data_IF_863267892231
#
_entry.id   IF_863267892231
#
_cell.length_a   1.000
_cell.length_b   1.000
_cell.length_c   1.000
_cell.angle_alpha   90.00
_cell.angle_beta   90.00
_cell.angle_gamma   90.00
#
_symmetry.space_group_name_H-M   'P 1'
#
loop_
_entity.id
_entity.type
_entity.pdbx_description
1 polymer ?
#
# COMPACT_ATOMS: atom_id res chain seq x y z
N UNK A 1 -45.46 -38.73 -38.71
CA UNK A 1 -45.85 -37.57 -40.09
C UNK A 1 -44.96 -36.72 -39.47
N UNK A 2 -43.59 -36.62 -40.38
CA UNK A 2 -42.83 -35.88 -41.50
C UNK A 2 -42.37 -34.68 -40.91
N UNK A 3 -41.60 -34.41 -40.47
CA UNK A 3 -40.22 -33.23 -40.63
C UNK A 3 -41.01 -31.87 -42.03
N UNK A 4 -40.33 -30.54 -42.04
CA UNK A 4 -38.81 -30.83 -43.05
C UNK A 4 -38.32 -29.70 -41.78
N UNK A 5 -36.99 -29.18 -42.41
CA UNK A 5 -35.67 -29.31 -42.86
C UNK A 5 -36.02 -27.61 -43.42
N UNK A 6 -35.24 -27.12 -43.27
CA UNK A 6 -34.34 -26.16 -44.41
C UNK A 6 -33.13 -25.34 -43.79
N UNK A 7 -31.84 -26.03 -43.94
CA UNK A 7 -30.62 -25.89 -45.17
C UNK A 7 -30.31 -24.63 -45.35
N UNK A 8 -29.19 -23.82 -44.94
CA UNK A 8 -27.85 -23.17 -45.64
C UNK A 8 -27.91 -21.89 -45.87
N UNK A 9 -26.94 -21.49 -46.06
CA UNK A 9 -25.71 -21.03 -47.26
C UNK A 9 -24.55 -21.02 -46.23
N UNK A 10 -23.44 -21.64 -46.83
CA UNK A 10 -22.61 -20.86 -46.90
C UNK A 10 -21.73 -21.31 -47.76
N UNK A 11 -21.28 -20.15 -48.21
CA UNK A 11 -20.05 -19.84 -49.43
C UNK A 11 -18.58 -19.19 -48.82
N UNK A 12 -17.67 -19.61 -49.31
CA UNK A 12 -16.29 -19.27 -48.99
C UNK A 12 -15.39 -18.05 -49.64
N UNK A 13 -14.86 -17.34 -49.40
CA UNK A 13 -14.05 -16.56 -50.96
C UNK A 13 -12.84 -16.63 -50.11
N UNK A 14 -11.34 -17.31 -51.01
CA UNK A 14 -10.13 -17.91 -50.80
C UNK A 14 -9.20 -16.43 -50.82
N UNK A 15 -8.22 -16.56 -50.25
CA UNK A 15 -7.00 -16.20 -50.77
C UNK A 15 -5.72 -15.80 -49.61
N UNK A 16 -5.43 -16.39 -49.18
CA UNK A 16 -3.77 -16.70 -49.47
C UNK A 16 -2.42 -15.15 -48.92
N UNK A 17 -2.35 -15.63 -47.66
CA UNK A 17 -0.79 -15.38 -47.50
C UNK A 17 0.01 -15.93 -46.44
N UNK A 18 0.89 -16.75 -46.43
CA UNK A 18 1.39 -17.20 -45.29
C UNK A 18 2.42 -16.37 -44.59
N UNK A 19 1.77 -16.61 -42.94
CA UNK A 19 2.59 -16.07 -41.87
C UNK A 19 2.38 -16.64 -40.80
N UNK A 20 3.08 -17.23 -40.35
CA UNK A 20 3.85 -18.47 -39.40
C UNK A 20 2.99 -17.35 -37.60
N UNK A 21 2.04 -17.62 -37.37
CA UNK A 21 0.83 -17.16 -36.18
C UNK A 21 0.87 -18.25 -35.04
N UNK A 22 2.25 -18.36 -33.92
CA UNK A 22 2.05 -18.89 -33.08
C UNK A 22 1.17 -18.43 -32.36
N UNK A 23 0.14 -19.12 -32.17
CA UNK A 23 -0.77 -18.78 -31.07
C UNK A 23 -0.64 -19.28 -29.78
N UNK A 24 -0.53 -18.14 -29.00
CA UNK A 24 0.18 -17.87 -27.72
C UNK A 24 -1.41 -17.53 -26.94
N UNK A 25 -2.33 -18.70 -26.35
CA UNK A 25 -3.25 -18.33 -25.30
C UNK A 25 -2.86 -17.80 -24.37
N UNK A 26 -2.67 -16.37 -24.54
CA UNK A 26 -2.64 -16.10 -22.96
C UNK A 26 -3.82 -16.06 -22.00
N UNK A 27 -3.65 -16.34 -20.61
CA UNK A 27 -4.82 -16.55 -20.12
C UNK A 27 -5.18 -14.69 -20.01
N UNK A 28 -6.57 -14.38 -19.85
CA UNK A 28 -6.87 -13.08 -19.62
C UNK A 28 -7.53 -12.77 -18.10
N UNK A 29 -5.88 -12.53 -17.48
CA UNK A 29 -5.96 -11.97 -16.16
C UNK A 29 -6.25 -10.27 -16.76
N UNK A 30 -7.17 -9.67 -16.19
CA UNK A 30 -7.94 -8.58 -16.41
C UNK A 30 -7.07 -7.70 -16.79
N UNK A 31 -6.94 -7.07 -17.91
CA UNK A 31 -5.58 -5.93 -18.17
C UNK A 31 -6.51 -4.65 -17.42
N UNK A 32 -5.46 -4.24 -16.59
CA UNK A 32 -5.90 -2.77 -16.26
C UNK A 32 -5.89 -2.00 -16.99
N UNK A 33 -6.87 -1.73 -18.36
CA UNK A 33 -6.68 -0.49 -19.09
C UNK A 33 -6.52 0.43 -18.51
N UNK A 34 -5.01 1.24 -18.91
CA UNK A 34 -4.45 2.28 -18.71
C UNK A 34 -5.57 3.01 -19.60
N UNK A 35 -6.23 3.79 -18.78
CA UNK A 35 -7.22 4.79 -19.68
C UNK A 35 -6.30 5.57 -20.18
N UNK A 36 -6.81 5.84 -21.71
CA UNK A 36 -5.64 6.51 -22.61
C UNK A 36 -5.84 8.41 -21.56
N UNK A 37 -4.94 8.76 -21.60
CA UNK A 37 -4.50 9.79 -20.91
C UNK A 37 -5.42 10.81 -21.93
N UNK A 38 -6.60 11.12 -21.32
CA UNK A 38 -6.86 12.41 -21.40
C UNK A 38 -6.38 13.47 -20.92
N UNK A 39 -5.74 14.33 -21.81
CA UNK A 39 -5.23 15.64 -21.76
C UNK A 39 -5.86 16.40 -20.57
N UNK A 40 -6.06 16.43 -19.31
CA UNK A 40 -6.44 16.81 -18.72
C UNK A 40 -5.87 18.49 -18.33
N UNK A 41 -6.25 19.59 -18.34
CA UNK A 41 -5.54 20.75 -18.58
C UNK A 41 -4.74 20.81 -17.36
N UNK A 42 -3.32 21.13 -17.61
CA UNK A 42 -2.73 21.51 -17.00
C UNK A 42 -3.55 21.96 -15.28
N UNK A 43 -2.87 21.34 -14.02
CA UNK A 43 -3.52 21.73 -12.77
C UNK A 43 -2.50 22.59 -12.41
N UNK A 44 -3.42 23.66 -11.53
CA UNK A 44 -2.51 24.62 -11.73
C UNK A 44 -1.24 23.86 -10.55
N UNK A 45 -0.13 24.44 -10.51
CA UNK A 45 1.31 24.14 -9.90
C UNK A 45 1.64 24.92 -8.62
N UNK A 46 0.33 25.05 -7.65
CA UNK A 46 0.12 25.26 -6.48
C UNK A 46 0.36 24.01 -6.03
N UNK A 47 1.14 23.75 -4.82
CA UNK A 47 1.57 22.74 -4.19
C UNK A 47 0.83 22.98 -3.21
N UNK A 48 0.17 21.36 -2.21
CA UNK A 48 -0.94 21.53 -1.30
C UNK A 48 -0.44 21.08 -0.17
N UNK A 49 0.76 21.19 0.05
CA UNK A 49 1.67 20.72 1.60
C UNK A 49 1.82 21.05 2.73
N UNK A 50 0.90 21.02 3.58
CA UNK A 50 0.84 21.40 5.22
C UNK A 50 1.56 21.41 6.10
N UNK A 51 1.69 21.96 7.07
CA UNK A 51 2.48 21.89 8.19
C UNK A 51 3.91 22.12 7.88
N UNK A 52 5.08 21.53 9.03
CA UNK A 52 6.36 21.50 8.52
C UNK A 52 7.15 20.34 7.41
N UNK A 53 7.36 20.50 6.21
CA UNK A 53 7.91 19.90 5.16
C UNK A 53 9.55 20.00 5.43
N UNK A 54 10.01 18.94 5.42
CA UNK A 54 11.13 18.50 5.11
C UNK A 54 11.58 17.23 3.89
N UNK A 55 12.40 18.13 2.62
CA UNK A 55 12.83 17.15 1.96
C UNK A 55 14.43 16.61 1.85
N UNK A 56 14.64 15.43 1.73
CA UNK A 56 15.52 14.72 1.76
C UNK A 56 16.10 13.80 0.42
N UNK A 57 17.15 13.95 0.02
CA UNK A 57 17.87 13.52 -1.06
C UNK A 57 18.69 12.44 -0.11
N UNK A 58 18.39 10.70 -0.07
CA UNK A 58 19.04 9.69 0.36
C UNK A 58 19.84 9.31 -0.82
N UNK A 59 21.32 9.16 -1.08
CA UNK A 59 22.07 8.32 -1.74
C UNK A 59 22.22 6.84 -1.28
N UNK A 60 21.05 6.29 -1.06
CA UNK A 60 21.76 4.36 -1.07
C UNK A 60 22.46 3.69 -1.73
N UNK A 61 22.79 2.97 -0.99
CA UNK A 61 24.16 2.17 -1.58
C UNK A 61 23.68 0.53 -2.44
N UNK A 62 22.36 0.53 -2.06
CA UNK A 62 21.33 -0.69 -2.29
C UNK A 62 20.22 -0.15 -3.08
N UNK A 63 19.51 0.73 -3.48
CA UNK A 63 18.66 1.15 -4.31
C UNK A 63 19.03 2.38 -5.29
N UNK A 64 20.55 3.30 -5.07
CA UNK A 64 20.71 4.44 -5.77
C UNK A 64 19.71 5.21 -4.90
N UNK A 65 19.82 6.73 -5.56
CA UNK A 65 18.90 7.76 -5.42
C UNK A 65 17.38 7.80 -4.66
N UNK A 66 17.62 8.11 -3.57
CA UNK A 66 16.06 8.18 -3.04
C UNK A 66 15.01 9.71 -2.53
N UNK A 67 14.52 10.01 -2.88
CA UNK A 67 13.79 11.18 -2.49
C UNK A 67 12.92 10.82 -1.36
N UNK A 68 13.20 11.41 0.34
CA UNK A 68 12.25 11.22 1.10
C UNK A 68 11.53 12.36 1.76
N UNK A 69 10.28 12.69 1.69
CA UNK A 69 9.47 14.33 2.25
C UNK A 69 9.36 14.00 3.67
N UNK A 70 9.68 14.62 4.71
CA UNK A 70 9.41 14.54 6.39
C UNK A 70 7.95 15.63 6.62
N UNK A 71 7.10 14.78 7.05
CA UNK A 71 6.14 15.93 8.00
C UNK A 71 6.35 16.00 9.06
N UNK A 72 7.13 16.96 9.67
CA UNK A 72 6.95 17.24 11.25
C UNK A 72 5.90 17.59 11.76
N UNK A 73 4.98 17.14 12.71
CA UNK A 73 4.26 16.92 13.82
C UNK A 73 3.92 18.87 14.59
N UNK A 74 2.56 19.86 14.14
CA UNK A 74 2.65 20.87 15.23
C UNK A 74 3.36 20.49 17.12
N UNK A 75 4.70 21.38 16.87
CA UNK A 75 4.82 21.34 17.99
C UNK A 75 6.26 20.73 18.11
N UNK A 76 6.96 19.93 17.17
CA UNK A 76 8.20 19.46 17.23
C UNK A 76 9.05 20.23 17.41
N UNK A 77 10.30 19.38 18.60
CA UNK A 77 11.29 20.19 19.17
C UNK A 77 12.59 18.99 19.19
N UNK A 78 13.67 19.41 18.39
CA UNK A 78 14.69 18.20 18.56
C UNK A 78 15.36 18.13 19.78
N UNK A 79 15.35 19.14 20.65
CA UNK A 79 15.54 19.47 22.18
C UNK A 79 14.54 18.65 23.22
N UNK A 80 13.69 17.98 22.85
CA UNK A 80 12.68 17.25 23.55
C UNK A 80 12.87 15.64 24.16
N UNK A 81 13.18 15.59 25.11
CA UNK A 81 13.32 13.92 25.71
C UNK A 81 12.01 13.00 24.63
N UNK A 82 11.13 13.87 24.00
CA UNK A 82 10.11 13.11 24.04
C UNK A 82 10.27 12.44 22.03
N UNK A 83 10.28 10.84 21.86
CA UNK A 83 10.57 10.50 21.32
C UNK A 83 9.50 9.92 20.15
N UNK A 84 9.49 10.70 19.10
CA UNK A 84 8.14 10.79 18.07
C UNK A 84 8.23 9.51 17.93
N UNK A 85 5.94 8.79 17.56
CA UNK A 85 5.78 8.01 16.57
C UNK A 85 6.19 8.28 15.23
N UNK A 86 6.44 7.46 14.33
CA UNK A 86 6.62 7.93 13.19
C UNK A 86 6.10 6.69 11.89
N UNK A 87 5.57 7.09 11.00
CA UNK A 87 5.26 5.75 10.04
C UNK A 87 6.05 6.22 8.48
N UNK A 88 6.90 5.10 7.94
CA UNK A 88 6.77 5.53 6.52
C UNK A 88 5.82 5.13 5.76
N UNK A 89 5.48 6.03 4.88
CA UNK A 89 4.41 5.96 4.01
C UNK A 89 5.39 5.58 2.01
N UNK A 90 4.97 4.29 1.73
CA UNK A 90 5.47 4.31 0.72
C UNK A 90 4.72 4.89 -0.46
N UNK A 91 5.33 4.77 -1.95
CA UNK A 91 4.51 5.82 -3.08
C UNK A 91 4.81 7.29 -2.58
N UNK A 92 5.60 7.39 -2.15
CA UNK A 92 5.94 8.89 -1.11
C UNK A 92 5.51 10.32 -2.28
N UNK A 93 5.38 10.21 -3.76
CA UNK A 93 5.13 11.67 -4.38
C UNK A 93 3.72 11.43 -4.41
N UNK A 94 2.79 10.32 -3.96
CA UNK A 94 1.14 10.81 -3.73
C UNK A 94 0.93 11.45 -2.57
N UNK A 95 1.79 11.42 -1.85
CA UNK A 95 1.12 11.59 -0.15
C UNK A 95 1.02 12.85 0.26
N UNK A 96 1.93 13.81 -0.09
CA UNK A 96 1.73 14.93 0.57
C UNK A 96 1.33 16.17 -0.42
N UNK A 97 1.68 16.03 -1.91
CA UNK A 97 1.50 17.39 -2.75
C UNK A 97 0.92 16.65 -3.78
N UNK A 98 -0.28 17.09 -4.03
CA UNK A 98 -1.05 16.72 -5.93
C UNK A 98 -0.13 17.34 -6.75
N UNK A 99 1.05 18.07 -6.49
CA UNK A 99 2.07 18.69 -7.78
C UNK A 99 2.94 17.45 -8.30
N UNK A 100 2.94 16.85 -7.46
CA UNK A 100 4.01 15.73 -7.77
C UNK A 100 3.38 14.41 -7.72
N UNK A 101 1.73 14.14 -7.12
CA UNK A 101 1.16 12.78 -7.39
C UNK A 101 1.07 12.36 -8.86
N UNK A 102 0.70 11.19 -9.16
CA UNK A 102 1.14 10.64 -10.10
C UNK A 102 -0.26 11.01 -11.33
N UNK A 103 -1.26 11.20 -10.58
CA UNK A 103 -2.66 11.65 -10.95
C UNK A 103 -2.98 13.03 -11.09
N UNK A 104 -2.34 13.50 -10.01
CA UNK A 104 -2.70 14.82 -9.78
C UNK A 104 -3.51 14.91 -8.27
N UNK A 105 -3.70 13.77 -7.87
CA UNK A 105 -4.71 13.58 -6.88
C UNK A 105 -3.70 12.97 -5.05
N UNK A 106 -3.09 13.87 -4.13
CA UNK A 106 -2.72 13.17 -3.18
C UNK A 106 -3.38 12.34 -2.02
N UNK A 107 -2.40 11.94 -1.37
CA UNK A 107 -3.12 11.77 0.05
C UNK A 107 -3.86 12.31 1.21
N UNK A 108 -3.18 13.56 0.85
CA UNK A 108 -3.66 14.77 2.17
C UNK A 108 -3.24 14.04 3.47
N UNK A 109 -2.20 13.24 3.48
CA UNK A 109 -1.81 12.63 4.85
C UNK A 109 -1.34 13.66 5.61
N UNK A 110 -0.51 14.66 5.44
CA UNK A 110 -0.52 15.73 6.48
C UNK A 110 -1.61 16.79 6.87
N UNK A 111 -1.77 17.31 5.60
CA UNK A 111 -3.63 17.68 6.28
C UNK A 111 -4.28 16.97 7.29
N UNK A 112 -4.19 15.67 7.32
CA UNK A 112 -4.88 14.28 7.92
C UNK A 112 -4.90 14.53 9.36
N UNK A 113 -2.93 14.60 9.51
CA UNK A 113 -2.56 14.17 10.76
C UNK A 113 -2.54 15.98 11.25
N UNK A 114 -1.82 16.78 10.47
CA UNK A 114 -2.11 17.92 11.12
C UNK A 114 -3.84 18.72 12.33
N UNK A 115 -4.68 18.11 11.32
CA UNK A 115 -5.98 18.76 11.64
C UNK A 115 -6.34 17.71 13.17
N UNK A 116 -5.86 16.12 12.91
CA UNK A 116 -6.00 15.07 13.80
C UNK A 116 -5.48 15.22 14.78
N UNK A 117 -3.93 15.92 15.48
CA UNK A 117 -3.10 16.12 15.90
C UNK A 117 -3.60 17.60 16.83
N UNK A 118 -4.66 18.04 16.24
CA UNK A 118 -4.51 19.88 16.64
C UNK A 118 -6.09 19.28 17.87
N UNK A 119 -6.69 18.29 16.84
CA UNK A 119 -7.78 17.96 17.40
C UNK A 119 -7.91 17.11 18.58
N UNK A 120 -6.13 16.71 18.85
CA UNK A 120 -5.95 16.15 20.44
C UNK A 120 -6.69 14.54 19.89
N UNK A 121 -6.63 14.20 18.66
CA UNK A 121 -7.53 12.55 18.06
C UNK A 121 -6.27 12.16 18.22
N UNK A 122 -5.02 12.03 17.53
CA UNK A 122 -3.92 11.89 17.43
C UNK A 122 -2.69 12.01 18.01
N UNK A 123 -1.61 11.30 18.32
CA UNK A 123 -0.44 12.00 19.06
C UNK A 123 0.69 12.34 18.15
N UNK A 124 1.28 13.31 18.57
CA UNK A 124 1.93 14.24 17.57
C UNK A 124 3.26 13.05 16.81
N UNK A 125 3.29 12.65 15.80
CA UNK A 125 3.41 12.30 15.12
C UNK A 125 4.41 12.13 13.45
N UNK A 126 5.35 11.50 13.60
CA UNK A 126 6.42 12.02 11.91
C UNK A 126 5.88 10.85 10.90
N UNK A 127 5.50 11.77 9.54
CA UNK A 127 5.21 10.77 8.91
C UNK A 127 6.31 11.48 7.59
N UNK A 128 6.94 10.48 7.40
CA UNK A 128 7.76 9.96 6.21
C UNK A 128 7.48 9.70 4.56
N UNK A 129 7.23 10.23 3.57
CA UNK A 129 6.70 9.98 2.04
C UNK A 129 8.03 9.33 1.95
N UNK A 130 8.21 8.50 1.21
CA UNK A 130 9.33 7.78 0.59
C UNK A 130 8.75 7.30 -0.78
N UNK A 131 9.29 8.36 -1.48
CA UNK A 131 9.52 8.15 -3.33
C UNK A 131 9.48 6.54 -3.93
N UNK A 132 9.20 6.30 -4.64
CA UNK A 132 9.14 4.84 -5.03
C UNK A 132 10.42 5.23 -6.78
N UNK A 133 10.75 4.37 -7.22
CA UNK A 133 11.45 4.07 -8.73
C UNK A 133 11.11 3.98 -9.28
N UNK A 134 11.78 3.64 -10.97
CA UNK A 134 11.24 3.11 -11.72
C UNK A 134 10.93 1.74 -11.67
N UNK A 135 12.01 0.98 -10.48
CA UNK A 135 11.74 -0.42 -10.39
C UNK A 135 10.87 -1.20 -9.09
N UNK A 136 9.96 -0.08 -9.06
CA UNK A 136 8.59 0.41 -8.07
C UNK A 136 7.97 -1.34 -7.89
N UNK A 137 7.63 -2.12 -8.75
CA UNK A 137 7.43 -3.36 -9.17
C UNK A 137 8.57 -4.60 -8.98
N UNK A 138 9.68 -4.41 -8.66
CA UNK A 138 10.31 -5.05 -8.16
C UNK A 138 10.70 -4.70 -6.85
N UNK A 139 11.10 -4.00 -6.15
CA UNK A 139 11.21 -3.49 -5.14
C UNK A 139 9.99 -3.30 -4.09
N UNK A 140 8.89 -3.19 -4.57
CA UNK A 140 7.47 -3.44 -3.76
C UNK A 140 6.70 -4.79 -3.58
N UNK A 141 7.40 -5.70 -4.29
CA UNK A 141 7.33 -7.09 -4.31
C UNK A 141 7.93 -8.43 -3.58
N UNK A 142 7.15 -9.43 -2.41
CA UNK A 142 8.06 -10.17 -2.19
C UNK A 142 8.77 -11.43 -2.77
N UNK A 143 7.83 -11.61 -3.77
CA UNK A 143 8.04 -12.49 -4.98
C UNK A 143 7.97 -12.73 -6.17
N UNK A 144 8.99 -12.61 -7.35
CA UNK A 144 8.44 -13.11 -8.37
C UNK A 144 7.37 -13.71 -9.02
N UNK A 145 6.68 -12.85 -10.05
CA UNK A 145 5.63 -13.23 -10.99
C UNK A 145 5.85 -13.85 -12.31
N UNK A 146 4.97 -14.44 -12.81
CA UNK A 146 5.57 -15.07 -14.41
C UNK A 146 5.87 -14.13 -15.20
N UNK A 147 4.48 -13.00 -14.84
CA UNK A 147 3.65 -11.99 -15.86
C UNK A 147 4.48 -10.52 -15.94
N UNK A 148 4.91 -10.36 -14.57
CA UNK A 148 5.41 -9.17 -14.96
C UNK A 148 6.80 -8.98 -13.76
N UNK A 149 7.33 -9.97 -13.25
CA UNK A 149 8.56 -9.91 -12.79
C UNK A 149 8.52 -10.03 -11.19
N UNK A 150 9.33 -9.04 -10.82
CA UNK A 150 9.50 -8.44 -9.24
C UNK A 150 10.25 -9.36 -8.49
N UNK A 151 9.96 -9.49 -7.08
CA UNK A 151 10.78 -10.12 -6.01
C UNK A 151 12.02 -9.32 -5.21
N UNK A 152 11.98 -8.40 -5.44
CA UNK A 152 13.36 -7.49 -4.64
C UNK A 152 12.79 -6.77 -3.39
N UNK A 153 11.48 -7.52 -3.02
CA UNK A 153 11.47 -6.79 -1.84
C UNK A 153 12.53 -7.04 -0.42
N UNK A 154 13.04 -7.74 -0.49
CA UNK A 154 13.97 -8.23 0.62
C UNK A 154 14.92 -7.50 0.51
N UNK A 155 15.46 -7.10 -0.76
CA UNK A 155 16.93 -5.86 -0.74
C UNK A 155 15.67 -4.27 -0.45
N UNK A 156 15.11 -4.04 -0.70
CA UNK A 156 13.83 -2.77 -0.27
C UNK A 156 13.82 -2.62 1.23
N UNK A 157 13.65 -4.15 1.86
CA UNK A 157 13.65 -4.36 3.31
C UNK A 157 14.72 -3.74 4.28
N UNK A 158 15.87 -4.42 3.34
CA UNK A 158 17.47 -3.96 3.80
C UNK A 158 17.76 -2.52 3.35
N UNK A 159 17.23 -1.69 2.58
CA UNK A 159 16.98 -0.45 2.54
C UNK A 159 16.54 0.50 3.30
N UNK A 160 15.39 -0.07 4.11
CA UNK A 160 14.23 0.53 5.04
C UNK A 160 15.28 0.48 6.24
N UNK A 161 15.77 -0.65 6.89
CA UNK A 161 16.45 -0.97 8.13
C UNK A 161 17.72 -0.55 7.69
N UNK A 162 18.47 -0.59 7.27
CA UNK A 162 20.22 -0.76 7.45
C UNK A 162 20.47 0.84 6.65
N UNK A 163 19.64 1.57 5.90
CA UNK A 163 19.82 2.83 5.49
C UNK A 163 18.70 3.81 5.57
N UNK A 164 17.47 3.57 5.44
CA UNK A 164 16.47 4.93 5.96
C UNK A 164 16.16 4.90 7.48
N UNK A 165 15.85 4.62 8.33
CA UNK A 165 15.73 4.25 9.16
C UNK A 165 17.08 4.60 10.18
N UNK A 166 18.11 4.36 10.19
CA UNK A 166 19.07 4.86 10.10
C UNK A 166 19.55 6.56 10.04
N UNK A 167 19.53 6.63 8.79
CA UNK A 167 19.35 7.84 8.36
C UNK A 167 18.51 9.33 8.76
N UNK A 168 17.17 8.93 9.07
CA UNK A 168 16.55 9.50 9.91
C UNK A 168 16.37 9.80 11.54
N UNK A 169 17.01 8.93 12.26
CA UNK A 169 17.10 8.81 13.56
C UNK A 169 18.69 9.19 13.88
N UNK A 170 19.12 9.54 12.59
CA UNK A 170 20.47 10.58 12.81
C UNK A 170 19.98 12.01 12.86
N UNK A 171 18.60 12.25 12.70
CA UNK A 171 18.10 13.41 12.33
C UNK A 171 16.44 14.11 12.89
N UNK A 172 16.60 13.19 13.52
CA UNK A 172 14.62 13.42 14.07
C UNK A 172 14.94 12.57 15.23
N UNK A 173 14.35 12.31 16.91
CA UNK A 173 13.53 12.41 17.89
C UNK A 173 12.58 10.76 17.75
N UNK A 174 13.21 9.87 17.09
CA UNK A 174 12.50 9.06 16.79
C UNK A 174 12.32 7.83 17.78
N UNK A 175 10.74 7.38 17.80
CA UNK A 175 10.85 6.20 19.07
C UNK A 175 11.45 5.27 18.30
N UNK A 176 11.89 4.32 19.22
CA UNK A 176 12.63 2.90 19.15
C UNK A 176 11.39 1.93 19.37
N UNK A 177 10.69 2.53 20.19
CA UNK A 177 9.41 1.32 20.05
C UNK A 177 8.16 0.78 18.59
N UNK A 178 8.53 -0.83 18.86
CA UNK A 178 7.80 -1.62 17.37
C UNK A 178 6.55 -0.71 17.64
N UNK A 179 5.34 -0.69 18.51
CA UNK A 179 4.05 0.10 18.75
C UNK A 179 3.80 0.94 18.37
N UNK A 180 4.82 2.12 18.02
CA UNK A 180 5.03 3.32 17.46
C UNK A 180 6.07 3.32 16.46
N UNK A 181 6.18 2.36 15.40
CA UNK A 181 6.67 2.27 14.03
C UNK A 181 5.74 1.51 13.05
N UNK A 182 5.25 2.74 12.21
CA UNK A 182 4.65 2.03 11.19
C UNK A 182 4.86 2.39 9.88
N UNK A 183 4.30 1.07 9.23
CA UNK A 183 4.99 1.03 8.11
C UNK A 183 3.69 0.79 6.90
N UNK A 184 3.24 1.78 5.91
CA UNK A 184 1.97 1.93 5.08
C UNK A 184 2.07 1.87 3.80
N UNK A 185 0.89 1.56 3.11
CA UNK A 185 1.21 1.70 2.01
C UNK A 185 0.03 1.28 0.90
N UNK A 186 -0.19 1.78 -0.76
CA UNK A 186 -1.64 1.10 -1.27
C UNK A 186 -1.10 -0.10 -2.23
N UNK A 187 -2.02 -0.65 -2.61
CA UNK A 187 -1.92 -1.30 -3.94
C UNK A 187 -0.61 -2.04 -3.40
N UNK A 188 0.45 -2.57 -4.86
CA UNK A 188 1.77 -3.25 -4.34
C UNK A 188 2.14 -2.27 -2.96
N UNK A 189 2.28 -1.21 -2.67
CA UNK A 189 2.61 -0.53 -1.41
C UNK A 189 2.43 -1.05 -0.30
N UNK A 190 1.11 -1.71 -0.29
CA UNK A 190 0.14 -2.06 0.56
C UNK A 190 0.54 -3.47 0.61
N UNK A 191 1.03 -4.09 -0.15
CA UNK A 191 1.67 -5.79 -0.17
C UNK A 191 2.75 -5.79 0.70
N UNK A 192 3.83 -4.38 0.15
CA UNK A 192 5.15 -4.68 0.61
C UNK A 192 4.82 -4.02 2.65
N UNK A 193 3.90 -3.43 2.39
CA UNK A 193 3.63 -3.33 4.35
C UNK A 193 3.54 -4.40 5.03
N UNK A 194 2.20 -5.09 4.31
CA UNK A 194 2.37 -6.42 5.25
C UNK A 194 3.37 -7.27 5.24
N UNK A 195 4.21 -7.32 3.90
CA UNK A 195 5.17 -8.22 4.06
C UNK A 195 6.66 -8.07 5.06
N UNK A 196 6.75 -5.82 5.06
CA UNK A 196 7.68 -5.69 5.94
C UNK A 196 7.09 -6.16 7.36
N UNK A 197 5.77 -5.61 7.68
CA UNK A 197 5.51 -5.62 9.05
C UNK A 197 5.63 -7.37 9.45
N UNK A 198 5.06 -8.61 8.78
CA UNK A 198 5.38 -9.94 8.90
C UNK A 198 6.89 -10.14 9.12
N UNK A 199 8.05 -9.86 8.47
CA UNK A 199 8.79 -10.30 8.51
C UNK A 199 9.99 -9.41 9.45
N UNK A 200 9.37 -8.18 9.50
CA UNK A 200 10.41 -7.05 10.54
C UNK A 200 9.66 -6.60 11.94
N UNK A 201 8.63 -7.29 12.37
CA UNK A 201 7.69 -7.37 13.23
C UNK A 201 8.48 -6.44 14.47
N UNK A 202 9.39 -7.13 14.65
CA UNK A 202 10.63 -6.36 15.98
C UNK A 202 10.73 -5.07 15.90
N UNK A 203 10.62 -4.42 14.12
CA UNK A 203 11.21 -3.11 13.54
C UNK A 203 9.46 -2.55 13.87
N UNK A 204 8.84 -3.15 12.88
CA UNK A 204 7.07 -2.51 12.60
C UNK A 204 6.17 -3.05 13.43
N UNK A 205 5.90 -2.48 14.52
CA UNK A 205 4.16 -2.82 15.34
C UNK A 205 3.08 -2.81 14.74
N UNK A 206 3.23 -1.70 13.75
CA UNK A 206 2.38 -1.00 13.13
C UNK A 206 2.49 -1.54 11.37
N UNK A 207 1.47 -1.69 10.74
CA UNK A 207 0.88 -1.92 9.37
C UNK A 207 -0.15 -1.41 8.69
N UNK A 208 -0.23 -0.72 7.94
CA UNK A 208 -1.25 0.12 6.67
C UNK A 208 -1.37 -0.76 5.62
N UNK A 209 -2.32 -1.61 5.34
CA UNK A 209 -2.34 -2.00 3.81
C UNK A 209 -3.90 -1.63 3.47
N UNK A 210 -3.33 -0.48 2.78
CA UNK A 210 -5.00 0.29 1.90
C UNK A 210 -4.69 -0.48 0.21
N UNK A 211 -5.89 -1.07 0.83
CA UNK A 211 -6.47 -2.14 -1.11
C UNK A 211 -5.15 -2.96 -1.60
N UNK A 212 -4.23 -3.78 -0.89
CA UNK A 212 -3.44 -4.65 -1.27
C UNK A 212 -3.50 -5.36 -2.36
N UNK A 213 -2.01 -5.28 -3.46
CA UNK A 213 -2.71 -6.61 -4.47
C UNK A 213 -2.12 -7.97 -3.89
N UNK A 214 -3.17 -8.20 -3.15
CA UNK A 214 -2.66 -9.82 -2.80
C UNK A 214 -2.98 -11.28 -3.61
N UNK A 215 -3.34 -10.59 -5.15
CA UNK A 215 -3.40 -11.20 -6.20
C UNK A 215 -1.58 -12.17 -6.15
N UNK A 216 -0.82 -10.73 -6.35
CA UNK A 216 0.67 -11.08 -7.21
C UNK A 216 1.36 -11.98 -6.14
N UNK A 217 2.20 -12.88 -7.42
CA UNK A 217 3.19 -14.21 -7.61
C UNK A 217 2.04 -14.70 -7.22
N UNK A 218 0.91 -15.30 -7.49
CA UNK A 218 0.03 -16.59 -7.08
C UNK A 218 -0.51 -16.21 -5.90
N UNK A 219 -0.78 -14.87 -5.34
CA UNK A 219 -1.20 -15.07 -3.84
C UNK A 219 0.06 -15.35 -2.95
N UNK A 220 1.12 -15.03 -3.41
CA UNK A 220 2.40 -15.80 -2.55
C UNK A 220 2.71 -15.36 -1.28
N UNK A 221 1.94 -13.65 -0.78
CA UNK A 221 2.06 -13.59 0.65
C UNK A 221 0.70 -14.08 1.27
N UNK A 222 0.27 -14.58 0.95
CA UNK A 222 -1.19 -15.59 1.86
C UNK A 222 -0.37 -16.87 1.87
N UNK A 223 0.09 -17.21 1.13
CA UNK A 223 0.33 -18.49 1.32
C UNK A 223 1.73 -18.56 1.92
N UNK A 224 2.42 -18.03 2.68
CA UNK A 224 4.28 -17.57 2.74
C UNK A 224 3.07 -17.31 4.17
N UNK A 225 2.36 -16.36 4.67
CA UNK A 225 1.86 -16.21 6.14
C UNK A 225 0.57 -17.65 6.66
N UNK A 226 0.04 -18.53 5.69
CA UNK A 226 -0.37 -19.34 5.67
C UNK A 226 -0.01 -20.39 6.33
N UNK A 227 1.34 -20.55 5.90
CA UNK A 227 2.49 -21.47 5.56
C UNK A 227 3.13 -21.53 6.52
N UNK A 228 4.04 -19.93 6.91
CA UNK A 228 4.99 -20.21 7.77
C UNK A 228 4.44 -20.15 9.30
N UNK A 229 5.95 -19.64 9.81
CA UNK A 229 5.33 -19.21 11.31
C UNK A 229 5.27 -17.99 11.93
N UNK A 230 3.97 -17.81 12.60
CA UNK A 230 3.79 -16.67 13.15
C UNK A 230 5.02 -15.77 13.93
N UNK A 231 5.14 -14.34 13.37
CA UNK A 231 6.30 -13.71 14.47
C UNK A 231 5.74 -13.88 15.89
N UNK A 232 6.52 -13.81 16.86
CA UNK A 232 6.46 -13.94 18.05
C UNK A 232 5.33 -12.69 18.55
N UNK A 233 6.00 -11.81 18.51
CA UNK A 233 5.07 -10.71 18.56
C UNK A 233 4.39 -10.21 17.02
N UNK A 234 3.23 -10.57 16.46
CA UNK A 234 2.54 -9.81 15.63
C UNK A 234 2.54 -8.59 15.08
N UNK A 235 2.41 -7.41 14.19
CA UNK A 235 2.05 -6.40 14.12
C UNK A 235 0.20 -6.12 14.11
N UNK A 236 0.26 -5.04 14.66
CA UNK A 236 -1.05 -4.64 14.78
C UNK A 236 -1.20 -4.31 13.06
N UNK A 237 -2.45 -4.90 12.21
CA UNK A 237 -2.62 -4.48 11.06
C UNK A 237 -4.16 -3.85 10.52
N UNK A 238 -3.98 -2.52 10.05
CA UNK A 238 -4.94 -2.21 9.42
C UNK A 238 -4.90 -2.73 8.02
N UNK A 239 -5.97 -3.70 7.81
CA UNK A 239 -6.58 -4.59 5.97
C UNK A 239 -7.75 -3.78 5.67
N UNK A 240 -7.65 -3.14 4.60
CA UNK A 240 -8.79 -2.74 3.85
C UNK A 240 -8.73 -2.56 2.27
N UNK A 241 -9.70 -2.53 1.87
CA UNK A 241 -10.17 -2.44 0.32
C UNK A 241 -11.86 -1.85 -0.41
N UNK A 242 -12.02 -1.61 -1.17
CA UNK A 242 -13.52 -0.62 -1.46
C UNK A 242 -13.60 -2.04 -2.37
N UNK A 243 -14.65 -1.80 -2.25
CA UNK A 243 -16.04 -2.50 -2.86
C UNK A 243 -16.26 -2.51 -4.27
N UNK A 244 -15.91 -1.79 -4.92
CA UNK A 244 -15.74 -0.92 -6.33
C UNK A 244 -14.17 -1.13 -7.05
N UNK A 245 -13.10 -1.53 -6.50
CA UNK A 245 -12.29 -1.68 -6.96
C UNK A 245 -11.90 -2.70 -8.13
N UNK A 246 -12.33 -3.46 -8.24
CA UNK A 246 -12.43 -4.62 -8.97
C UNK A 246 -13.75 -5.17 -9.48
N UNK A 247 -13.93 -5.50 -10.96
CA UNK A 247 -15.10 -6.23 -11.41
C UNK A 247 -14.85 -7.96 -11.64
N UNK A 248 -13.28 -8.40 -11.58
CA UNK A 248 -13.19 -9.58 -11.89
C UNK A 248 -13.57 -10.67 -10.71
N UNK A 249 -14.37 -11.88 -11.33
CA UNK A 249 -14.92 -12.48 -10.53
C UNK A 249 -14.38 -14.32 -11.19
N UNK A 250 -13.33 -14.16 -11.05
CA UNK A 250 -13.00 -15.61 -11.94
C UNK A 250 -13.14 -17.24 -11.38
N UNK A 251 -14.24 -17.19 -9.91
CA UNK A 251 -14.54 -18.25 -9.51
C UNK A 251 -15.97 -17.75 -9.62
N UNK A 252 -16.42 -17.29 -10.09
CA UNK A 252 -18.34 -17.11 -10.40
C UNK A 252 -19.00 -16.85 -9.20
N UNK A 253 -18.14 -16.60 -7.65
CA UNK A 253 -19.10 -16.53 -7.01
C UNK A 253 -19.61 -15.50 -5.97
N UNK A 254 -20.08 -14.54 -7.43
CA UNK A 254 -20.34 -13.29 -6.98
C UNK A 254 -19.58 -12.19 -6.34
N UNK A 255 -18.47 -12.41 -5.71
CA UNK A 255 -17.40 -11.88 -5.04
C UNK A 255 -16.46 -11.40 -5.80
N UNK A 256 -15.48 -9.93 -5.62
CA UNK A 256 -14.86 -9.13 -6.86
C UNK A 256 -13.59 -10.43 -6.03
N UNK A 257 -12.61 -10.89 -6.93
CA UNK A 257 -11.50 -11.55 -6.69
C UNK A 257 -10.54 -10.70 -5.36
N UNK A 258 -10.76 -9.28 -5.72
CA UNK A 258 -9.25 -8.85 -4.92
C UNK A 258 -10.52 -8.82 -3.56
N UNK A 259 -11.38 -8.41 -3.27
CA UNK A 259 -12.36 -8.87 -2.26
C UNK A 259 -12.44 -10.38 -1.28
N UNK A 260 -12.32 -11.29 -2.12
CA UNK A 260 -12.12 -12.76 -1.46
C UNK A 260 -10.68 -12.68 -1.32
N UNK A 261 -9.49 -12.24 -2.07
CA UNK A 261 -8.25 -12.32 -1.58
C UNK A 261 -7.92 -12.01 -0.09
N UNK A 262 -8.73 -10.84 -0.19
CA UNK A 262 -8.75 -9.93 1.47
C UNK A 262 -9.06 -10.38 2.60
N UNK A 263 -10.31 -11.40 2.16
CA UNK A 263 -10.89 -12.09 3.26
C UNK A 263 -10.58 -13.52 3.86
N UNK A 264 -9.71 -13.91 2.57
CA UNK A 264 -8.93 -15.09 2.69
C UNK A 264 -7.44 -14.64 3.60
N UNK A 265 -7.06 -13.38 3.22
CA UNK A 265 -5.79 -13.08 4.43
C UNK A 265 -6.31 -12.54 5.54
N UNK A 266 -7.47 -11.96 5.54
CA UNK A 266 -8.29 -11.94 7.00
C UNK A 266 -8.31 -13.41 7.54
N UNK A 267 -8.84 -14.42 7.14
CA UNK A 267 -9.10 -15.01 8.02
C UNK A 267 -7.89 -16.21 8.01
N UNK A 268 -6.60 -16.22 7.55
CA UNK A 268 -5.37 -16.87 7.38
C UNK A 268 -4.82 -15.81 8.99
N UNK A 269 -5.26 -14.32 9.17
CA UNK A 269 -4.49 -13.78 10.16
C UNK A 269 -4.92 -14.06 11.31
N UNK A 270 -6.22 -14.28 11.50
CA UNK A 270 -7.28 -15.13 12.50
C UNK A 270 -6.82 -15.99 13.40
N UNK A 271 -6.51 -17.09 12.12
CA UNK A 271 -6.07 -18.37 12.16
C UNK A 271 -4.62 -18.40 13.07
N UNK A 272 -3.66 -17.74 12.36
CA UNK A 272 -2.58 -16.81 13.50
C UNK A 272 -2.93 -16.84 14.44
N UNK A 273 -3.73 -16.32 15.44
CA UNK A 273 -4.04 -15.96 16.41
C UNK A 273 -4.77 -14.27 16.63
N UNK A 274 -4.12 -13.68 15.05
CA UNK A 274 -4.93 -12.12 15.45
C UNK A 274 -6.96 -11.89 15.93
N UNK A 275 -6.54 -10.80 16.41
CA UNK A 275 -7.87 -10.73 17.26
C UNK A 275 -8.20 -9.32 16.13
N UNK A 276 -9.74 -9.81 15.41
CA UNK A 276 -10.32 -8.95 15.09
C UNK A 276 -11.00 -7.43 15.75
N UNK A 277 -10.53 -5.89 15.54
CA UNK A 277 -10.60 -5.23 16.79
C UNK A 277 -9.43 -4.78 17.57
N UNK A 278 -8.42 -6.01 18.11
CA UNK A 278 -7.32 -5.16 19.13
C UNK A 278 -6.26 -5.40 17.92
N UNK A 279 -5.89 -6.50 17.09
CA UNK A 279 -4.56 -6.11 16.30
C UNK A 279 -4.95 -6.42 14.68
N UNK A 280 -6.02 -6.83 14.73
CA UNK A 280 -6.77 -6.67 12.56
C UNK A 280 -8.06 -5.57 13.18
N UNK A 281 -7.45 -4.81 12.28
CA UNK A 281 -8.90 -3.81 11.98
C UNK A 281 -9.11 -3.89 10.09
N UNK A 282 -10.11 -4.76 10.40
CA UNK A 282 -10.44 -5.02 8.69
C UNK A 282 -11.68 -4.83 8.29
N UNK A 283 -11.83 -4.05 6.91
CA UNK A 283 -12.80 -3.18 6.18
C UNK A 283 -12.88 -3.13 5.07
N UNK A 284 -14.16 -3.90 4.86
CA UNK A 284 -15.08 -3.28 3.18
C UNK A 284 -15.03 -2.37 2.91
N UNK A 285 -14.52 -1.00 2.50
CA UNK A 285 -14.95 0.36 1.97
C UNK A 285 -16.17 -0.01 1.18
N UNK A 286 -17.43 0.62 1.53
CA UNK A 286 -18.52 0.37 0.59
C UNK A 286 -18.52 1.53 -0.53
N UNK A 287 -18.40 1.34 -1.84
CA UNK A 287 -18.24 2.48 -2.83
C UNK A 287 -16.79 2.62 -3.42
N UNK A 288 -15.82 2.36 -2.45
CA UNK A 288 -14.36 2.52 -2.22
C UNK A 288 -13.93 2.47 -3.71
N UNK A 289 -13.01 2.67 -4.71
CA UNK A 289 -12.07 2.59 -5.49
C UNK A 289 -10.67 2.48 -5.29
N UNK A 290 -10.07 1.99 -6.14
CA UNK A 290 -8.44 1.71 -6.31
C UNK A 290 -7.70 2.92 -7.16
N UNK A 291 -7.88 4.00 -5.83
CA UNK A 291 -7.14 5.19 -6.71
C UNK A 291 -7.20 5.97 -5.35
N UNK A 292 -6.28 7.39 -5.20
CA UNK A 292 -5.73 7.70 -4.49
C UNK A 292 -6.87 8.90 -3.75
N UNK A 293 -7.60 9.87 -4.62
CA UNK A 293 -8.74 9.57 -3.58
C UNK A 293 -9.05 8.81 -2.74
N UNK A 294 -9.79 7.91 -3.06
CA UNK A 294 -10.40 6.90 -2.30
C UNK A 294 -9.63 6.24 -0.82
N UNK A 295 -8.19 6.23 -1.26
CA UNK A 295 -7.14 6.17 0.01
C UNK A 295 -6.99 7.43 0.84
N UNK A 296 -7.22 8.59 0.01
CA UNK A 296 -7.03 9.59 1.20
C UNK A 296 -8.09 9.76 1.63
N UNK A 297 -9.61 9.17 1.75
CA UNK A 297 -10.70 9.37 2.33
C UNK A 297 -10.57 8.78 3.68
N UNK A 298 -9.55 7.38 3.69
CA UNK A 298 -9.10 6.66 4.51
C UNK A 298 -7.87 6.60 5.93
N UNK A 299 -7.05 7.51 5.31
CA UNK A 299 -5.60 7.88 5.94
C UNK A 299 -5.89 7.94 7.45
N UNK A 300 -6.80 8.79 7.77
CA UNK A 300 -6.86 9.70 8.88
C UNK A 300 -7.18 8.74 9.87
N UNK A 301 -8.50 7.57 9.60
CA UNK A 301 -8.86 6.81 10.24
C UNK A 301 -7.70 5.33 10.68
N UNK A 302 -6.88 4.93 9.85
CA UNK A 302 -5.60 4.74 9.78
C UNK A 302 -4.33 5.16 10.64
N UNK A 303 -4.45 6.52 10.74
CA UNK A 303 -3.34 7.28 11.97
C UNK A 303 -4.19 7.15 13.81
N UNK A 304 -5.51 7.64 13.12
CA UNK A 304 -6.20 7.49 14.89
C UNK A 304 -6.31 6.03 15.39
N UNK A 305 -6.41 4.47 14.30
CA UNK A 305 -6.08 3.47 14.69
C UNK A 305 -4.72 2.97 15.20
N UNK A 306 -4.07 3.54 14.28
CA UNK A 306 -1.91 3.51 15.70
C UNK A 306 -1.76 4.29 16.18
N UNK A 307 -2.37 5.53 16.04
CA UNK A 307 -1.61 6.87 17.10
C UNK A 307 -2.87 7.93 17.74
N UNK A 308 -3.37 6.86 18.73
CA UNK A 308 -4.66 7.39 19.28
C UNK A 308 -3.92 8.31 20.07
N UNK A 309 -4.73 9.23 20.17
CA UNK A 309 -4.27 10.53 21.80
C UNK A 309 -4.08 9.50 23.10
N UNK A 310 -3.01 10.22 23.54
CA UNK A 310 -2.92 8.98 25.04
C UNK A 310 -3.10 10.02 25.90
N UNK A 311 -3.78 9.51 26.99
CA UNK A 311 -3.90 10.33 28.39
C UNK A 311 -2.46 10.57 28.82
N UNK A 312 -2.24 12.29 29.05
CA UNK A 312 -1.39 12.41 29.85
C UNK A 312 -0.55 12.08 30.85
N UNK A 313 -1.48 11.39 32.09
CA UNK A 313 -0.95 10.63 32.96
C UNK A 313 -0.12 9.52 33.03
N UNK A 314 -0.18 8.90 31.25
CA UNK A 314 0.45 7.69 30.82
C UNK A 314 1.77 8.00 29.84
N UNK A 315 2.13 9.28 30.15
CA UNK A 315 3.11 9.72 29.57
C UNK A 315 4.42 9.68 30.60
N UNK A 316 4.19 9.59 32.15
CA UNK A 316 5.03 9.70 33.26
C UNK A 316 5.43 8.34 33.95
N UNK A 317 4.88 7.69 33.73
CA UNK A 317 5.02 5.87 34.13
C UNK A 317 5.56 4.68 33.10
N UNK A 318 6.43 5.31 32.22
CA UNK A 318 7.10 4.52 30.58
C UNK A 318 8.67 5.05 30.97
#
# INVERSE_FOLDING_TARGET
MKSPMLRRCCQPVNSCERGTMKSRFLPCYGSFALRPYLESEPASKEGSLTGNIVHHELNSKLLGKRDLVVYLPPGYSDYDSYNYPFALLQDGQNIFDKSTAVFGVEWGADEAAEQLIVEQKMEPTILVAIYNSPHRIDEYTPFPDPAHGGGKAPLYREFLIHEVIPYLEARYTLSKHRSQRAVIGSSLGGLLALYLGWTESETFGLVGALSPSLWWGQRGLITSIAGGVSPDVPPKIWLDAGTRESMTDSNQNGVPDLLDDLRTLRAVLCYQGMEEGEDLFYREVEGGTHDEHSWSDRIGKVFTSFFPKRDDAARFYR
#
